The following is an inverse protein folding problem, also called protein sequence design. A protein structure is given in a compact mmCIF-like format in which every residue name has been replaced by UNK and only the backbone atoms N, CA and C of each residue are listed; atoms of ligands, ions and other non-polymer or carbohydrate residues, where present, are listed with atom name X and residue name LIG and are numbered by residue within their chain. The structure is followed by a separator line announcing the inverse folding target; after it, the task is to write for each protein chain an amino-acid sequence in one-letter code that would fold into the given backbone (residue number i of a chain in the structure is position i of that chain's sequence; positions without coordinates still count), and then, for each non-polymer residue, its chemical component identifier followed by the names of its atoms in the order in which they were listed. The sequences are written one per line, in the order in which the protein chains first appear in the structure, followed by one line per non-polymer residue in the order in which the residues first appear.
data_IF_958396904254
#
_entry.id   IF_958396904254
#
_cell.length_a   1.000
_cell.length_b   1.000
_cell.length_c   1.000
_cell.angle_alpha   90.00
_cell.angle_beta   90.00
_cell.angle_gamma   90.00
#
_symmetry.space_group_name_H-M   'P 1'
#
loop_
_entity.id
_entity.type
_entity.pdbx_description
1 polymer ?
#
# COMPACT_ATOMS: atom_id res chain seq x y z
N UNK A 1 -68.94 26.43 1.32
CA UNK A 1 -68.19 25.46 2.49
C UNK A 1 -67.87 24.26 2.16
N UNK A 2 -67.14 23.64 1.75
CA UNK A 2 -65.40 23.97 1.66
C UNK A 2 -64.95 23.16 0.63
N UNK A 3 -64.03 23.56 -0.09
CA UNK A 3 -63.05 23.02 -1.23
C UNK A 3 -61.93 22.19 -0.19
N UNK A 4 -61.17 21.05 -0.28
CA UNK A 4 -60.36 20.81 -0.89
C UNK A 4 -60.19 19.13 -0.86
N UNK A 5 -60.02 18.32 -1.72
CA UNK A 5 -58.50 18.44 -2.64
C UNK A 5 -57.53 16.73 -2.48
N UNK A 6 -57.50 15.97 -3.42
CA UNK A 6 -56.99 15.00 -3.20
C UNK A 6 -55.19 14.48 -2.84
N UNK A 7 -54.31 13.45 -3.30
CA UNK A 7 -53.27 13.12 -3.64
C UNK A 7 -52.06 12.96 -2.54
N UNK A 8 -52.32 11.92 -2.12
CA UNK A 8 -51.02 10.70 -2.39
C UNK A 8 -49.81 11.79 -2.47
N UNK A 9 -48.88 11.00 -1.47
CA UNK A 9 -47.26 10.46 -1.28
C UNK A 9 -46.26 11.31 -1.17
N UNK A 10 -45.66 11.68 -0.23
CA UNK A 10 -44.48 12.26 -0.03
C UNK A 10 -43.44 11.57 0.68
N UNK A 11 -43.08 10.27 0.80
CA UNK A 11 -42.09 9.72 1.35
C UNK A 11 -40.97 10.41 0.92
N UNK A 12 -40.47 11.13 1.43
CA UNK A 12 -39.33 12.33 1.43
C UNK A 12 -38.16 11.46 1.70
N UNK A 13 -37.92 10.52 1.11
CA UNK A 13 -36.68 9.84 1.23
C UNK A 13 -35.47 10.89 0.70
N UNK A 14 -34.55 11.14 1.88
CA UNK A 14 -33.53 11.91 1.12
C UNK A 14 -32.21 10.90 1.02
N UNK A 15 -32.26 10.76 -0.33
CA UNK A 15 -31.19 9.77 -0.81
C UNK A 15 -29.58 11.22 -0.48
N UNK A 16 -29.31 10.93 0.41
CA UNK A 16 -28.13 10.90 0.97
C UNK A 16 -27.02 10.76 -0.32
N UNK A 17 -26.86 11.15 -1.63
CA UNK A 17 -25.87 10.52 -2.93
C UNK A 17 -24.18 10.09 -2.00
N UNK A 18 -24.77 9.27 -1.13
CA UNK A 18 -22.94 9.08 -0.90
C UNK A 18 -21.84 9.23 -1.88
N UNK A 19 -21.42 10.25 -2.62
CA UNK A 19 -20.16 9.61 -3.27
C UNK A 19 -19.10 8.50 -2.35
N UNK A 20 -19.35 7.70 -3.17
CA UNK A 20 -18.57 6.45 -2.77
C UNK A 20 -17.06 7.05 -3.02
N UNK A 21 -16.06 7.64 -2.59
CA UNK A 21 -15.15 7.80 -2.82
C UNK A 21 -14.25 6.92 -3.57
N UNK A 22 -14.20 6.77 -5.12
CA UNK A 22 -13.33 5.54 -5.66
C UNK A 22 -11.89 5.39 -4.57
N UNK A 23 -11.73 4.31 -4.76
CA UNK A 23 -10.47 4.23 -3.98
C UNK A 23 -9.39 4.73 -4.93
N UNK A 24 -9.06 5.71 -4.78
CA UNK A 24 -7.81 6.57 -5.50
C UNK A 24 -6.57 5.81 -5.27
N UNK A 25 -6.05 4.98 -5.87
CA UNK A 25 -5.32 4.66 -5.87
C UNK A 25 -4.02 5.76 -5.68
N UNK A 26 -3.11 5.53 -4.08
CA UNK A 26 -2.04 6.38 -3.49
C UNK A 26 -0.78 6.19 -3.95
N UNK A 27 0.06 6.98 -4.68
CA UNK A 27 1.74 6.68 -4.37
C UNK A 27 2.45 7.23 -3.19
N UNK A 28 2.99 6.23 -2.78
CA UNK A 28 3.93 6.66 -1.68
C UNK A 28 5.39 6.18 -2.11
N UNK A 29 5.72 7.26 -2.10
CA UNK A 29 6.64 7.82 -2.24
C UNK A 29 7.94 7.71 -0.82
N UNK A 30 9.41 6.94 -1.07
CA UNK A 30 10.33 5.93 -0.20
C UNK A 30 11.14 6.42 -0.62
N UNK A 31 11.69 7.13 0.03
CA UNK A 31 13.30 6.91 -0.20
C UNK A 31 14.60 6.13 1.01
N UNK A 32 15.30 5.60 0.28
CA UNK A 32 16.27 4.26 1.28
C UNK A 32 16.43 4.66 2.29
N UNK A 33 16.72 3.51 3.23
CA UNK A 33 16.92 3.56 4.67
C UNK A 33 16.55 2.50 5.40
N UNK A 34 16.91 2.30 6.76
CA UNK A 34 16.62 1.38 7.60
C UNK A 34 15.14 1.17 7.94
N UNK A 35 14.53 0.46 7.53
CA UNK A 35 12.95 0.26 8.12
C UNK A 35 11.37 1.16 7.56
N UNK A 36 12.32 2.09 6.61
CA UNK A 36 11.29 3.39 5.49
C UNK A 36 10.27 2.25 4.90
N UNK A 37 11.15 1.11 4.29
CA UNK A 37 9.96 0.35 3.18
C UNK A 37 8.83 -0.24 4.48
N UNK A 38 9.54 -0.59 5.05
CA UNK A 38 8.71 -1.34 6.56
C UNK A 38 7.64 -0.84 6.83
N UNK A 39 8.13 0.32 7.28
CA UNK A 39 7.17 1.31 7.94
C UNK A 39 5.84 1.33 6.80
N UNK A 40 5.83 1.85 5.87
CA UNK A 40 5.08 2.17 4.34
C UNK A 40 4.23 0.87 4.23
N UNK A 41 4.78 -0.23 4.18
CA UNK A 41 4.13 -1.66 3.72
C UNK A 41 2.87 -1.73 4.74
N UNK A 42 3.65 -1.72 6.35
CA UNK A 42 2.95 -1.93 7.83
C UNK A 42 1.51 -0.60 7.98
N UNK A 43 1.57 0.15 7.44
CA UNK A 43 1.25 1.47 8.17
C UNK A 43 -0.39 1.54 7.56
N UNK A 44 -0.95 1.35 8.02
CA UNK A 44 -2.61 1.02 8.18
C UNK A 44 -3.44 2.05 7.24
N UNK A 45 -2.70 3.35 7.00
CA UNK A 45 -2.67 4.33 5.59
C UNK A 45 -2.58 4.18 4.44
N UNK A 46 -1.53 2.92 4.54
CA UNK A 46 -1.37 2.42 2.96
C UNK A 46 -2.57 1.05 2.70
N UNK A 47 -3.22 1.47 1.48
CA UNK A 47 -4.50 0.47 1.18
C UNK A 47 -4.21 -0.36 0.44
N UNK A 48 -4.83 -1.44 0.07
CA UNK A 48 -4.75 -2.40 -0.90
C UNK A 48 -5.17 -1.96 -2.59
N UNK A 49 -4.54 -1.60 -3.02
CA UNK A 49 -4.49 -0.97 -4.19
C UNK A 49 -3.20 -0.04 -5.06
N UNK A 50 -2.80 0.39 -3.67
CA UNK A 50 -1.78 1.57 -3.80
C UNK A 50 -0.12 1.44 -4.14
N UNK A 51 0.47 1.96 -4.49
CA UNK A 51 1.56 1.78 -5.41
C UNK A 51 2.82 2.67 -4.20
N UNK A 52 3.87 1.62 -3.71
CA UNK A 52 5.33 2.57 -3.30
C UNK A 52 6.16 2.36 -3.98
N UNK A 53 6.58 3.98 -4.29
CA UNK A 53 7.38 4.21 -5.45
C UNK A 53 8.84 4.50 -4.48
N UNK A 54 9.83 3.53 -4.92
CA UNK A 54 11.01 3.64 -4.52
C UNK A 54 12.10 4.73 -5.27
N UNK A 55 12.46 6.06 -4.64
CA UNK A 55 13.20 7.19 -5.67
C UNK A 55 14.45 7.14 -5.50
N UNK A 56 14.95 6.14 -4.63
CA UNK A 56 16.41 6.78 -4.38
C UNK A 56 17.45 5.68 -6.21
N UNK A 57 18.22 6.26 -6.18
CA UNK A 57 19.07 5.32 -7.51
C UNK A 57 20.08 4.67 -6.66
N UNK A 58 20.07 3.31 -6.95
CA UNK A 58 20.37 2.32 -6.64
C UNK A 58 20.55 2.39 -4.72
N UNK A 59 19.54 2.49 -4.42
CA UNK A 59 18.99 2.72 -3.26
C UNK A 59 18.77 1.58 -2.36
N UNK A 60 19.22 1.45 -1.21
CA UNK A 60 19.09 0.23 -0.21
C UNK A 60 17.81 0.39 1.08
N UNK A 61 16.60 -0.31 0.71
CA UNK A 61 15.84 -0.68 1.70
C UNK A 61 16.11 -2.08 2.92
N UNK A 62 16.52 -1.07 3.58
CA UNK A 62 17.27 -2.41 4.69
C UNK A 62 15.88 -2.28 5.53
N UNK A 63 15.90 -3.68 6.60
CA UNK A 63 15.17 -3.44 7.69
C UNK A 63 15.45 -4.59 8.81
N UNK A 64 15.25 -4.24 10.02
CA UNK A 64 16.28 -4.96 11.22
C UNK A 64 15.24 -5.16 12.15
N UNK A 65 14.27 -5.91 11.78
CA UNK A 65 13.16 -6.64 12.52
C UNK A 65 13.63 -7.61 13.26
N UNK A 66 12.88 -8.09 14.45
CA UNK A 66 12.52 -9.89 15.06
C UNK A 66 12.24 -10.62 13.67
N UNK A 67 11.54 -10.39 13.05
CA UNK A 67 11.32 -11.12 11.78
C UNK A 67 11.97 -11.31 10.60
N UNK A 68 12.13 -12.43 10.28
CA UNK A 68 13.21 -12.45 9.19
C UNK A 68 12.46 -12.07 7.32
N UNK A 69 11.61 -11.15 7.39
CA UNK A 69 10.81 -10.59 6.43
C UNK A 69 9.80 -10.21 6.90
N UNK A 70 9.47 -9.10 5.45
CA UNK A 70 8.11 -8.42 5.72
C UNK A 70 7.00 -9.07 5.60
N UNK A 71 6.10 -9.22 6.23
CA UNK A 71 4.42 -9.96 6.13
C UNK A 71 3.78 -8.29 5.09
N UNK A 72 2.99 -9.02 4.19
CA UNK A 72 2.19 -8.18 2.86
C UNK A 72 0.80 -9.09 2.86
N UNK A 73 -0.24 -8.47 3.53
CA UNK A 73 -1.20 -8.56 3.84
C UNK A 73 -1.79 -7.76 3.01
N UNK A 74 -1.79 -6.91 1.84
CA UNK A 74 -2.62 -5.96 1.09
C UNK A 74 -2.39 -6.21 -0.08
N UNK A 75 -2.93 -6.05 -1.11
CA UNK A 75 -2.46 -5.92 -2.72
C UNK A 75 -1.69 -4.21 -2.84
N UNK A 76 -0.43 -4.46 -2.97
CA UNK A 76 0.29 -3.56 -3.18
C UNK A 76 1.26 -3.51 -4.53
N UNK A 77 1.49 -2.62 -5.13
CA UNK A 77 2.84 -2.65 -6.30
C UNK A 77 3.69 -1.59 -5.33
N UNK A 78 5.26 -2.38 -5.51
CA UNK A 78 6.19 -1.69 -5.34
C UNK A 78 7.28 -1.64 -6.70
N UNK A 79 7.72 0.05 -6.92
CA UNK A 79 8.27 -0.15 -8.08
C UNK A 79 9.22 0.64 -7.98
N UNK A 80 10.32 0.79 -8.47
CA UNK A 80 11.75 1.60 -8.67
C UNK A 80 10.66 3.12 -9.91
N UNK A 81 11.06 4.29 -9.18
CA UNK A 81 11.08 5.37 -9.74
C UNK A 81 11.76 5.28 -11.00
N UNK A 82 10.73 6.25 -12.22
CA UNK A 82 11.23 5.78 -13.49
C UNK A 82 12.47 6.88 -13.64
N UNK A 83 13.44 6.35 -14.84
CA UNK A 83 15.15 7.23 -14.77
C UNK A 83 16.17 7.08 -13.93
N UNK A 84 15.89 5.73 -13.16
CA UNK A 84 17.06 5.40 -12.28
C UNK A 84 18.38 4.62 -12.84
N UNK A 85 19.38 5.24 -12.83
CA UNK A 85 20.13 4.12 -13.42
C UNK A 85 20.75 2.82 -12.73
N UNK A 86 20.53 3.13 -11.60
CA UNK A 86 20.60 1.49 -10.93
C UNK A 86 19.81 1.23 -9.89
N UNK A 87 19.56 -0.09 -9.88
CA UNK A 87 18.01 -0.55 -9.62
C UNK A 87 17.95 -0.20 -7.79
N UNK A 88 16.53 -0.14 -6.97
CA UNK A 88 16.78 -0.67 -5.73
C UNK A 88 16.75 -1.92 -5.46
N UNK A 89 17.66 -1.98 -4.29
CA UNK A 89 17.44 -3.06 -3.41
C UNK A 89 16.79 -3.60 -2.06
N UNK A 90 16.25 -4.25 -2.06
CA UNK A 90 15.63 -4.78 -0.76
C UNK A 90 15.52 -5.81 -0.05
N UNK A 91 16.57 -5.33 1.15
CA UNK A 91 17.31 -6.17 2.04
C UNK A 91 17.03 -6.60 3.66
N UNK A 92 17.10 -7.27 3.74
CA UNK A 92 16.96 -8.01 5.45
C UNK A 92 18.46 -8.02 5.34
N UNK A 93 18.93 -7.63 6.83
CA UNK A 93 20.12 -6.96 7.63
C UNK A 93 20.27 -7.58 8.93
N UNK A 94 19.15 -7.90 9.50
CA UNK A 94 19.25 -8.60 10.86
C UNK A 94 20.75 -9.17 11.31
N UNK A 95 20.87 -8.37 11.92
CA UNK A 95 22.36 -8.61 13.31
C UNK A 95 21.87 -10.02 13.93
N UNK A 96 22.59 -11.09 13.52
CA UNK A 96 23.08 -12.58 14.46
C UNK A 96 21.68 -13.19 13.51
N UNK A 97 21.28 -13.38 12.70
CA UNK A 97 20.84 -14.06 11.57
C UNK A 97 21.42 -15.15 11.00
N UNK A 98 21.66 -16.54 12.00
CA UNK A 98 22.38 -17.54 10.98
C UNK A 98 21.53 -17.80 9.92
N UNK A 99 20.72 -17.40 9.88
CA UNK A 99 19.97 -17.78 8.61
C UNK A 99 20.20 -16.67 7.69
N UNK A 100 20.48 -17.45 6.30
CA UNK A 100 20.61 -16.90 5.14
C UNK A 100 19.12 -17.20 4.35
N UNK A 101 17.87 -16.34 4.99
CA UNK A 101 16.70 -15.86 4.73
C UNK A 101 16.82 -15.19 4.05
N UNK A 102 16.82 -15.84 2.52
CA UNK A 102 16.39 -15.16 0.92
C UNK A 102 15.53 -14.46 1.36
N UNK A 103 14.01 -14.37 2.28
CA UNK A 103 12.78 -14.08 2.11
C UNK A 103 12.63 -12.27 2.69
N UNK A 104 12.65 -11.88 1.75
CA UNK A 104 12.76 -10.45 2.19
C UNK A 104 11.05 -9.67 2.25
N UNK A 105 10.37 -10.71 1.47
CA UNK A 105 9.12 -10.39 1.52
C UNK A 105 7.74 -11.69 1.35
N UNK A 106 7.05 -11.70 2.17
CA UNK A 106 6.09 -12.92 2.54
C UNK A 106 4.57 -12.50 2.43
N UNK A 107 4.62 -13.02 0.88
CA UNK A 107 2.57 -12.78 0.93
C UNK A 107 1.89 -13.47 1.67
N UNK A 108 0.92 -13.10 2.37
CA UNK A 108 0.00 -13.65 3.23
C UNK A 108 -0.76 -13.60 2.95
N UNK A 109 -2.62 -14.13 3.88
CA UNK A 109 -3.35 -13.67 3.31
C UNK A 109 -4.15 -12.26 3.22
N UNK A 110 -4.45 -12.23 2.22
CA UNK A 110 -5.48 -11.04 1.84
C UNK A 110 -4.24 -10.14 0.56
N UNK A 111 -2.88 -10.85 0.66
CA UNK A 111 -1.64 -9.54 0.01
C UNK A 111 -2.09 -10.12 -1.23
N UNK A 112 -1.30 -9.57 -2.33
CA UNK A 112 -0.59 -9.64 -3.32
C UNK A 112 0.10 -8.84 -3.96
N UNK A 113 1.41 -8.79 -4.33
CA UNK A 113 2.53 -8.07 -4.62
C UNK A 113 3.19 -8.52 -6.28
N UNK A 114 2.91 -7.07 -6.65
CA UNK A 114 4.04 -6.73 -7.61
C UNK A 114 5.24 -5.87 -7.84
N UNK A 115 6.08 -6.34 -8.25
CA UNK A 115 7.43 -5.92 -8.14
C UNK A 115 7.73 -5.39 -9.69
N UNK A 116 8.33 -4.32 -9.50
CA UNK A 116 8.70 -3.27 -10.63
C UNK A 116 10.16 -2.53 -10.90
N UNK A 117 11.09 -2.89 -11.42
CA UNK A 117 12.36 -2.95 -11.79
C UNK A 117 13.24 -2.86 -10.92
N UNK A 118 13.20 -3.72 -9.83
CA UNK A 118 13.95 -3.88 -8.32
C UNK A 118 15.23 -4.46 -9.22
N UNK A 119 15.34 -4.84 -7.95
CA UNK A 119 17.07 -5.99 -8.35
C UNK A 119 16.69 -7.33 -7.12
#
# INVERSE_FOLDING_TARGET
MKTRIFTVLAVMTLIVLWVIPGTAQTVHYVNAGENTLFDVITDSLTLSGDIIELVDDGGVYVYTMDSDKIEVDKVLTIRAAEGLNNKPIIRNDRVGSTSNSTRNLEIISGGSLTLIGLE
#
